data_IF_515982967262
#
_entry.id   IF_515982967262
#
_cell.length_a   1.000
_cell.length_b   1.000
_cell.length_c   1.000
_cell.angle_alpha   90.00
_cell.angle_beta   90.00
_cell.angle_gamma   90.00
#
_symmetry.space_group_name_H-M   'P 1'
#
loop_
_entity.id
_entity.type
_entity.pdbx_description
1 polymer ?
#
# COMPACT_ATOMS: atom_id res chain seq x y z
N UNK A 1 -24.28 2.20 -35.17
CA UNK A 1 -24.56 2.82 -33.91
C UNK A 1 -23.22 2.78 -32.89
N UNK A 2 -22.08 3.40 -33.16
CA UNK A 2 -21.30 3.54 -31.72
C UNK A 2 -20.40 4.42 -31.63
N UNK A 3 -20.71 5.55 -32.25
CA UNK A 3 -20.12 6.62 -32.23
C UNK A 3 -20.56 7.93 -31.46
N UNK A 4 -22.02 7.29 -30.62
CA UNK A 4 -22.54 8.58 -29.72
C UNK A 4 -22.07 7.08 -28.46
N UNK A 5 -21.38 5.78 -28.48
CA UNK A 5 -21.74 5.88 -27.03
C UNK A 5 -20.63 5.75 -26.08
N UNK A 6 -19.62 6.17 -27.23
CA UNK A 6 -18.18 6.85 -26.66
C UNK A 6 -17.94 7.99 -25.74
N UNK A 7 -18.92 9.21 -26.94
CA UNK A 7 -18.51 10.78 -26.24
C UNK A 7 -19.95 10.70 -24.82
N UNK A 8 -20.99 10.11 -24.94
CA UNK A 8 -21.62 9.52 -24.09
C UNK A 8 -21.15 9.01 -22.42
N UNK A 9 -20.76 7.78 -22.91
CA UNK A 9 -19.32 7.69 -21.71
C UNK A 9 -18.40 8.32 -20.64
N UNK A 10 -18.04 8.81 -21.86
CA UNK A 10 -16.84 10.10 -21.48
C UNK A 10 -17.82 11.00 -20.49
N UNK A 11 -19.07 11.94 -20.95
CA UNK A 11 -19.67 12.71 -20.16
C UNK A 11 -20.15 12.15 -18.86
N UNK A 12 -20.59 11.24 -18.80
CA UNK A 12 -20.99 9.99 -17.67
C UNK A 12 -20.09 9.81 -17.10
N UNK A 13 -18.29 9.79 -17.29
CA UNK A 13 -17.56 9.03 -16.37
C UNK A 13 -17.28 10.97 -15.99
N UNK A 14 -17.22 11.67 -16.52
CA UNK A 14 -16.96 13.33 -15.74
C UNK A 14 -17.93 13.74 -15.31
N UNK A 15 -18.90 13.14 -14.93
CA UNK A 15 -20.17 13.46 -14.03
C UNK A 15 -19.60 12.92 -12.87
N UNK A 16 -19.54 11.89 -12.95
CA UNK A 16 -19.24 11.03 -11.85
C UNK A 16 -17.99 11.61 -11.25
N UNK A 17 -17.09 11.66 -12.09
CA UNK A 17 -16.00 12.19 -11.11
C UNK A 17 -16.06 13.50 -10.41
N UNK A 18 -16.61 14.34 -11.18
CA UNK A 18 -16.82 15.89 -10.49
C UNK A 18 -17.48 15.57 -8.97
N UNK A 19 -18.72 14.55 -8.98
CA UNK A 19 -19.52 14.22 -7.79
C UNK A 19 -18.46 13.44 -6.49
N UNK A 20 -17.58 12.49 -7.24
CA UNK A 20 -17.04 11.92 -6.40
C UNK A 20 -15.86 13.03 -5.66
N UNK A 21 -15.59 13.37 -6.44
CA UNK A 21 -14.60 14.54 -5.80
C UNK A 21 -15.54 15.59 -4.92
N UNK A 22 -16.30 16.22 -5.32
CA UNK A 22 -16.99 17.07 -4.09
C UNK A 22 -17.26 16.21 -3.28
N UNK A 23 -18.15 15.32 -3.00
CA UNK A 23 -17.82 14.20 -1.81
C UNK A 23 -16.91 13.87 -1.26
N UNK A 24 -15.98 13.31 -1.51
CA UNK A 24 -14.37 13.03 -1.10
C UNK A 24 -13.97 14.38 -0.61
N UNK A 25 -13.66 15.64 -0.99
CA UNK A 25 -13.60 17.04 -0.62
C UNK A 25 -14.28 17.33 0.55
N UNK A 26 -15.56 16.88 1.03
CA UNK A 26 -16.32 17.12 1.74
C UNK A 26 -15.89 16.08 3.00
N UNK A 27 -15.50 15.10 3.01
CA UNK A 27 -15.31 13.77 3.96
C UNK A 27 -13.87 13.80 4.53
N UNK A 28 -13.05 14.24 3.41
CA UNK A 28 -11.18 14.27 3.90
C UNK A 28 -11.53 15.04 5.12
N UNK A 29 -11.63 15.92 5.43
CA UNK A 29 -11.28 17.14 6.66
C UNK A 29 -11.87 15.98 7.87
N UNK A 30 -13.18 14.97 7.97
CA UNK A 30 -13.44 14.38 8.75
C UNK A 30 -12.09 12.96 9.03
N UNK A 31 -11.40 12.90 8.08
CA UNK A 31 -10.37 11.41 7.92
C UNK A 31 -9.42 12.47 8.57
N UNK A 32 -9.22 13.34 8.04
CA UNK A 32 -7.48 14.34 8.61
C UNK A 32 -7.62 14.68 9.99
N UNK A 33 -8.95 14.39 11.02
CA UNK A 33 -9.32 14.62 12.62
C UNK A 33 -8.82 13.41 13.28
N UNK A 34 -8.72 12.36 12.53
CA UNK A 34 -8.33 10.84 12.76
C UNK A 34 -10.01 10.75 13.16
N UNK A 35 -11.27 10.59 12.85
CA UNK A 35 -12.80 10.31 13.03
C UNK A 35 -12.79 9.03 12.31
N UNK A 36 -12.04 8.36 11.79
CA UNK A 36 -11.90 7.27 10.75
C UNK A 36 -13.02 6.48 11.02
N UNK A 37 -14.16 6.20 12.02
CA UNK A 37 -15.30 5.16 11.83
C UNK A 37 -16.41 6.60 11.19
N UNK A 38 -16.39 7.98 11.31
CA UNK A 38 -17.29 8.63 10.66
C UNK A 38 -16.83 9.05 9.54
N UNK A 39 -15.45 8.82 8.76
CA UNK A 39 -15.47 9.14 7.49
C UNK A 39 -15.32 8.25 7.24
N UNK A 40 -15.42 6.54 7.51
CA UNK A 40 -16.05 5.61 6.78
C UNK A 40 -17.56 5.20 6.07
N UNK A 41 -18.02 6.01 7.66
CA UNK A 41 -19.60 5.62 7.37
C UNK A 41 -20.41 6.93 6.81
N UNK A 42 -19.91 8.32 6.82
CA UNK A 42 -20.18 9.24 6.45
C UNK A 42 -20.63 9.89 7.68
N UNK A 43 -20.83 11.52 7.83
CA UNK A 43 -21.36 12.64 8.70
C UNK A 43 -22.73 13.71 8.11
N UNK A 44 -23.96 13.15 8.91
CA UNK A 44 -25.38 14.07 8.18
C UNK A 44 -25.17 14.22 7.38
N UNK A 45 -25.25 14.71 5.90
CA UNK A 45 -25.49 14.67 4.39
C UNK A 45 -24.74 14.41 3.51
N UNK A 46 -23.43 14.13 4.29
CA UNK A 46 -21.92 13.48 4.10
C UNK A 46 -21.68 12.20 3.86
N UNK A 47 -21.80 11.94 2.56
CA UNK A 47 -21.44 10.49 1.81
C UNK A 47 -19.97 10.00 2.48
N UNK A 48 -19.81 8.60 3.25
CA UNK A 48 -18.46 8.06 3.44
C UNK A 48 -17.12 7.54 2.42
N UNK A 49 -16.63 7.17 3.22
CA UNK A 49 -15.50 6.89 2.33
C UNK A 49 -15.91 5.58 1.56
N UNK A 50 -16.68 4.76 2.19
CA UNK A 50 -16.84 3.56 1.84
C UNK A 50 -18.27 3.74 0.79
N UNK A 51 -18.84 4.58 0.69
CA UNK A 51 -20.09 4.43 -0.67
C UNK A 51 -19.16 5.44 -1.26
N UNK A 52 -18.22 6.71 -1.25
CA UNK A 52 -17.74 7.12 -2.67
C UNK A 52 -16.39 5.93 -3.44
N UNK A 53 -15.72 5.12 -2.52
CA UNK A 53 -14.78 4.12 -3.04
C UNK A 53 -15.63 2.90 -3.73
N UNK A 54 -17.08 2.38 -3.60
CA UNK A 54 -18.17 1.64 -3.85
C UNK A 54 -19.15 2.16 -5.29
N UNK A 55 -19.43 3.49 -4.77
CA UNK A 55 -20.17 3.36 -6.00
C UNK A 55 -19.35 4.84 -7.19
N UNK A 56 -18.63 5.29 -6.91
CA UNK A 56 -17.45 5.79 -8.17
C UNK A 56 -16.13 5.03 -8.37
N UNK A 57 -15.99 3.95 -7.83
CA UNK A 57 -14.57 3.33 -7.72
C UNK A 57 -13.98 3.24 -9.19
N UNK A 58 -14.53 4.05 -10.19
CA UNK A 58 -14.15 3.84 -11.43
C UNK A 58 -13.54 4.78 -11.98
N UNK A 59 -13.23 5.97 -11.28
CA UNK A 59 -13.07 7.31 -10.89
C UNK A 59 -12.00 7.80 -10.64
N UNK A 60 -10.63 8.69 -10.91
CA UNK A 60 -9.91 8.87 -9.70
C UNK A 60 -10.21 9.34 -8.11
N UNK A 61 -11.46 10.14 -8.31
CA UNK A 61 -11.52 10.61 -6.63
C UNK A 61 -12.17 9.16 -5.99
N UNK A 62 -12.97 8.59 -6.50
CA UNK A 62 -13.76 6.92 -6.14
C UNK A 62 -12.56 6.39 -5.81
N UNK A 63 -11.09 6.00 -6.56
CA UNK A 63 -9.56 5.21 -6.48
C UNK A 63 -9.77 5.57 -5.07
N UNK A 64 -9.20 7.31 -4.80
CA UNK A 64 -8.59 7.95 -3.92
C UNK A 64 -9.52 7.37 -2.45
N UNK A 65 -10.87 7.64 -2.70
CA UNK A 65 -11.67 7.33 -1.56
C UNK A 65 -11.72 5.94 -0.96
N UNK A 66 -11.00 4.83 -2.27
CA UNK A 66 -10.67 3.34 -1.39
C UNK A 66 -9.66 3.15 -0.85
N UNK A 67 -8.55 4.07 -1.28
CA UNK A 67 -7.03 3.85 -0.06
C UNK A 67 -7.66 4.94 1.21
N UNK A 68 -8.21 5.64 1.20
CA UNK A 68 -8.65 6.43 2.52
C UNK A 68 -9.57 5.39 3.34
N UNK A 69 -10.07 4.70 2.34
CA UNK A 69 -11.26 3.85 3.21
C UNK A 69 -10.28 2.56 4.33
N UNK A 70 -9.46 2.11 2.73
CA UNK A 70 -8.84 1.40 3.90
C UNK A 70 -7.39 1.26 4.51
N UNK A 71 -7.22 2.84 4.39
CA UNK A 71 -6.14 3.31 5.82
C UNK A 71 -7.36 3.23 7.29
N UNK A 72 -8.63 4.16 6.82
CA UNK A 72 -9.79 4.40 8.14
C UNK A 72 -9.48 2.70 8.50
N UNK A 73 -10.16 1.88 7.83
CA UNK A 73 -10.10 0.24 8.23
C UNK A 73 -8.69 -0.32 9.09
N UNK A 74 -7.53 0.04 8.37
CA UNK A 74 -6.31 -0.40 8.91
C UNK A 74 -6.03 0.54 10.73
N UNK A 75 -6.82 1.68 10.38
CA UNK A 75 -6.21 2.57 11.70
C UNK A 75 -7.56 2.38 13.44
N UNK A 76 -8.86 1.25 12.64
CA UNK A 76 -9.86 0.60 13.25
C UNK A 76 -9.38 -0.93 13.82
N UNK A 77 -8.24 -1.29 13.54
CA UNK A 77 -7.95 -2.92 13.27
C UNK A 77 -8.34 -3.60 12.63
N UNK A 78 -9.38 -2.99 11.47
CA UNK A 78 -10.42 -3.95 10.84
C UNK A 78 -9.62 -4.78 9.38
N UNK A 79 -8.76 -5.12 9.61
CA UNK A 79 -7.66 -5.54 8.37
C UNK A 79 -8.10 -6.73 7.46
N UNK A 80 -8.79 -7.53 7.78
CA UNK A 80 -9.40 -8.22 6.53
C UNK A 80 -10.22 -7.39 5.54
N UNK A 81 -11.16 -6.54 5.93
CA UNK A 81 -11.48 -4.84 5.09
C UNK A 81 -10.52 -4.15 4.31
N UNK A 82 -9.85 -3.72 5.30
CA UNK A 82 -8.47 -3.18 5.00
C UNK A 82 -7.84 -3.36 3.36
N UNK A 83 -7.38 -4.86 3.88
CA UNK A 83 -6.96 -5.45 2.77
C UNK A 83 -7.86 -5.58 1.58
N UNK A 84 -9.15 -5.84 1.73
CA UNK A 84 -9.89 -5.79 0.61
C UNK A 84 -9.84 -3.56 -0.37
N UNK A 85 -10.26 -3.29 0.27
CA UNK A 85 -10.11 -2.02 -0.25
C UNK A 85 -8.68 -1.59 -0.76
N UNK A 86 -7.42 -1.72 0.45
CA UNK A 86 -6.02 -1.87 -0.75
C UNK A 86 -5.92 -2.41 -1.97
N UNK A 87 -6.67 -3.81 -1.88
CA UNK A 87 -6.51 -4.42 -3.12
C UNK A 87 -6.66 -3.78 -4.26
N UNK A 88 -8.33 -2.82 -4.29
CA UNK A 88 -9.27 -2.73 -5.31
C UNK A 88 -8.80 -1.31 -5.32
N UNK A 89 -7.54 -0.79 -4.54
CA UNK A 89 -7.07 0.63 -5.08
C UNK A 89 -6.01 0.61 -6.09
N UNK A 90 -6.34 1.31 -7.17
CA UNK A 90 -5.39 1.14 -8.24
C UNK A 90 -4.19 2.03 -8.07
N UNK A 91 -2.73 1.58 -8.01
CA UNK A 91 -1.84 1.76 -7.70
C UNK A 91 -1.00 3.18 -8.69
N UNK A 92 -0.67 4.34 -8.54
CA UNK A 92 0.01 5.22 -9.67
C UNK A 92 1.20 5.41 -9.66
N UNK A 93 1.83 4.25 -9.29
CA UNK A 93 3.39 4.52 -9.24
C UNK A 93 3.90 5.75 -8.30
N UNK A 94 3.14 5.92 -7.31
CA UNK A 94 3.69 7.36 -6.81
C UNK A 94 3.61 6.43 -4.93
N UNK A 95 3.96 7.64 -4.15
CA UNK A 95 3.62 7.16 -2.75
C UNK A 95 2.55 6.88 -2.27
N UNK A 96 1.61 6.89 -2.52
CA UNK A 96 0.50 6.49 -2.09
C UNK A 96 0.24 5.05 -2.47
N UNK A 97 0.66 4.40 -3.60
CA UNK A 97 0.77 3.36 -4.31
C UNK A 97 2.04 2.57 -3.80
N UNK A 98 2.74 3.42 -2.93
CA UNK A 98 3.54 2.57 -2.50
C UNK A 98 3.19 1.97 -0.89
N UNK A 99 2.68 3.23 -0.24
CA UNK A 99 1.92 3.00 1.20
C UNK A 99 1.20 1.85 1.09
N UNK A 100 0.49 1.92 -0.28
CA UNK A 100 -0.76 0.47 -0.19
C UNK A 100 0.02 -0.71 -0.12
N UNK A 101 0.88 -0.90 -0.65
CA UNK A 101 1.47 -1.82 -0.82
C UNK A 101 2.09 -2.60 0.44
N UNK A 102 2.74 -1.04 1.66
CA UNK A 102 3.41 -1.57 2.45
C UNK A 102 2.01 -1.59 4.15
N UNK A 103 1.17 -1.00 3.59
CA UNK A 103 0.33 -1.64 4.79
C UNK A 103 -0.15 -2.69 4.33
N UNK A 104 -0.72 -3.64 3.43
CA UNK A 104 -1.10 -4.63 2.78
C UNK A 104 -0.21 -5.56 3.88
N UNK A 105 1.47 -5.57 3.65
CA UNK A 105 2.59 -6.16 4.11
C UNK A 105 2.45 -6.09 5.20
N UNK A 106 2.47 -5.31 6.20
CA UNK A 106 2.09 -5.14 7.82
C UNK A 106 0.94 -5.50 8.23
N UNK A 107 -0.27 -5.70 7.43
CA UNK A 107 -1.64 -6.75 7.48
C UNK A 107 -1.09 -8.00 7.69
N UNK A 108 -0.29 -8.44 6.18
CA UNK A 108 0.30 -9.83 6.77
C UNK A 108 1.29 -10.82 7.76
N UNK A 109 2.20 -9.24 8.07
CA UNK A 109 2.66 -9.27 8.96
C UNK A 109 2.13 -9.73 10.64
N UNK A 110 1.09 -8.96 10.54
CA UNK A 110 -0.33 -9.20 11.94
C UNK A 110 -0.08 -10.79 11.70
N UNK A 111 -0.72 -10.94 10.70
CA UNK A 111 -0.74 -12.26 10.28
C UNK A 111 0.07 -13.52 9.93
N UNK A 112 1.16 -12.99 10.47
CA UNK A 112 2.42 -13.90 10.47
C UNK A 112 2.65 -14.70 9.31
N UNK A 113 1.94 -13.69 8.18
CA UNK A 113 2.24 -14.43 6.47
C UNK A 113 3.34 -13.95 6.12
N UNK A 114 4.47 -13.71 6.91
CA UNK A 114 6.05 -13.27 6.48
C UNK A 114 6.15 -13.10 5.06
N UNK A 115 6.48 -14.46 4.37
CA UNK A 115 6.63 -14.27 2.76
C UNK A 115 5.81 -13.44 1.93
N UNK A 116 4.71 -13.68 2.55
CA UNK A 116 3.90 -12.68 1.66
C UNK A 116 3.98 -11.41 1.84
N UNK A 117 4.37 -10.96 3.02
CA UNK A 117 4.75 -9.52 3.61
C UNK A 117 6.19 -9.09 2.77
N UNK A 118 7.19 -10.01 2.94
CA UNK A 118 8.12 -9.79 1.87
C UNK A 118 8.33 -9.28 0.55
N UNK A 119 7.06 -9.97 -0.14
CA UNK A 119 6.83 -9.73 -1.60
C UNK A 119 6.15 -8.39 -1.74
N UNK A 120 5.01 -8.12 -0.80
CA UNK A 120 4.27 -7.02 -0.47
C UNK A 120 5.29 -5.46 -0.28
N UNK A 121 6.35 -5.87 0.32
CA UNK A 121 7.06 -4.53 0.90
C UNK A 121 8.09 -4.58 -0.23
N UNK A 122 8.88 -5.50 -0.83
CA UNK A 122 9.52 -5.28 -2.55
C UNK A 122 8.73 -4.73 -3.38
N UNK A 123 6.77 -5.26 -3.44
CA UNK A 123 6.15 -4.31 -4.50
C UNK A 123 6.32 -2.69 -4.23
N UNK A 124 6.58 -2.44 -2.75
CA UNK A 124 6.26 -1.10 -2.43
C UNK A 124 7.48 0.01 -2.67
N UNK A 125 8.59 -0.87 -2.35
CA UNK A 125 10.08 -0.02 -2.83
C UNK A 125 9.67 -0.47 -4.37
N UNK A 126 9.18 -1.19 -5.14
CA UNK A 126 9.28 -0.87 -6.69
C UNK A 126 8.33 -0.02 -6.85
N UNK A 127 7.38 0.21 -6.96
CA UNK A 127 6.04 0.99 -7.32
C UNK A 127 6.81 2.63 -7.04
N UNK A 128 7.41 2.59 -6.22
CA UNK A 128 7.99 4.18 -5.66
C UNK A 128 9.31 4.26 -5.24
N UNK A 129 9.90 3.93 -6.63
CA UNK A 129 11.57 3.72 -6.56
C UNK A 129 12.25 5.25 -5.84
N UNK A 130 12.75 5.72 -4.99
CA UNK A 130 13.11 6.41 -4.40
C UNK A 130 14.31 6.46 -3.46
N UNK A 131 14.86 7.82 -2.72
CA UNK A 131 16.21 7.45 -2.17
C UNK A 131 15.77 7.25 -0.68
N UNK A 132 14.64 7.86 -0.24
CA UNK A 132 14.23 7.87 0.97
C UNK A 132 13.06 6.91 1.69
N UNK A 133 12.00 6.18 0.53
CA UNK A 133 10.97 5.32 1.16
C UNK A 133 11.47 3.51 0.29
N UNK A 134 12.47 3.52 -0.34
CA UNK A 134 12.42 2.13 -1.37
C UNK A 134 12.93 1.81 -0.68
N UNK A 135 14.38 1.98 -0.11
CA UNK A 135 15.63 1.54 1.09
C UNK A 135 14.77 1.24 1.93
N UNK A 136 13.89 2.12 2.66
CA UNK A 136 13.32 1.32 3.98
C UNK A 136 12.42 0.56 3.41
N UNK A 137 11.28 0.24 2.73
CA UNK A 137 10.85 -1.00 2.06
C UNK A 137 11.01 -2.07 2.08
N UNK A 138 12.64 -1.38 1.18
CA UNK A 138 13.22 -3.21 1.24
C UNK A 138 14.00 -3.45 2.43
N UNK A 139 14.25 -2.83 3.60
CA UNK A 139 14.69 -3.31 4.65
C UNK A 139 13.60 -4.05 5.49
N UNK A 140 12.44 -3.65 5.31
CA UNK A 140 11.19 -4.33 5.81
C UNK A 140 10.73 -5.40 5.30
N UNK A 141 11.23 -5.70 3.84
CA UNK A 141 11.19 -6.97 3.06
C UNK A 141 11.93 -7.77 3.44
N UNK A 142 13.27 -7.71 3.53
CA UNK A 142 14.38 -8.06 4.33
C UNK A 142 14.14 -9.31 6.12
N UNK A 143 13.26 -8.12 6.62
CA UNK A 143 13.52 -8.66 8.04
C UNK A 143 12.16 -9.96 7.55
N UNK A 144 10.98 -9.40 7.03
CA UNK A 144 9.98 -10.15 6.78
C UNK A 144 10.23 -11.68 6.10
N UNK A 145 10.64 -11.87 4.85
CA UNK A 145 11.77 -12.75 4.64
C UNK A 145 12.71 -13.89 5.69
N UNK A 146 13.37 -13.13 7.01
CA UNK A 146 14.09 -13.71 7.92
C UNK A 146 13.09 -14.23 8.75
N UNK A 147 12.11 -13.55 8.87
CA UNK A 147 10.91 -14.61 9.79
C UNK A 147 10.35 -15.99 9.06
N UNK A 148 10.33 -15.23 7.90
CA UNK A 148 9.94 -16.68 6.93
C UNK A 148 10.52 -17.64 6.63
N UNK A 149 11.72 -17.42 7.34
CA UNK A 149 13.19 -18.09 7.18
C UNK A 149 13.57 -18.22 5.32
N UNK A 150 13.11 -17.49 4.64
CA UNK A 150 13.69 -17.62 3.38
C UNK A 150 15.10 -16.70 3.18
N UNK A 151 16.18 -16.82 3.53
CA UNK A 151 17.42 -16.34 4.13
C UNK A 151 17.73 -15.76 2.35
N UNK A 152 17.54 -16.89 1.86
CA UNK A 152 18.02 -16.43 0.12
C UNK A 152 17.56 -14.75 -0.40
N UNK A 153 15.81 -14.39 -0.02
CA UNK A 153 15.43 -13.60 -0.57
C UNK A 153 15.60 -12.23 0.15
N UNK A 154 15.79 -12.47 1.86
CA UNK A 154 16.32 -11.59 3.08
C UNK A 154 17.51 -10.99 2.29
N UNK A 155 18.97 -11.43 1.96
CA UNK A 155 20.34 -11.79 1.48
C UNK A 155 19.93 -10.32 -0.02
N UNK A 156 18.89 -11.05 -0.31
CA UNK A 156 18.70 -10.12 -1.81
C UNK A 156 18.04 -8.61 -1.58
N UNK A 157 17.17 -8.36 -0.68
CA UNK A 157 16.69 -7.27 -0.41
C UNK A 157 17.54 -6.10 0.16
N UNK A 158 18.25 -7.16 1.17
CA UNK A 158 19.26 -6.42 1.78
C UNK A 158 20.40 -5.78 0.80
N UNK A 159 20.90 -6.87 0.01
CA UNK A 159 22.21 -6.44 -0.87
C UNK A 159 21.35 -5.27 -2.07
N UNK A 160 20.38 -5.39 -2.93
CA UNK A 160 19.43 -4.13 -3.35
C UNK A 160 19.97 -2.88 -2.71
N UNK A 161 19.96 -2.79 -1.29
CA UNK A 161 19.99 -1.67 -0.08
C UNK A 161 21.32 -1.31 -0.71
N UNK A 162 22.35 -1.99 -0.90
CA UNK A 162 23.77 -1.80 -0.59
C UNK A 162 24.03 -1.04 -2.20
N UNK A 163 23.63 -1.81 -3.42
CA UNK A 163 23.82 -1.51 -4.81
C UNK A 163 22.71 -0.06 -5.29
N UNK A 164 21.59 -0.09 -5.17
CA UNK A 164 20.96 0.94 -5.25
C UNK A 164 21.00 2.04 -4.43
N UNK A 165 21.12 2.17 -3.08
CA UNK A 165 20.80 3.22 -1.62
C UNK A 165 22.24 3.44 -0.78
N UNK A 166 23.35 3.00 -1.10
CA UNK A 166 24.18 3.37 -0.41
C UNK A 166 24.59 4.62 0.22
N UNK A 167 24.07 5.65 0.15
CA UNK A 167 23.88 6.30 0.96
C UNK A 167 22.68 6.78 1.82
N UNK A 168 21.65 5.43 1.68
CA UNK A 168 20.63 5.55 2.64
C UNK A 168 20.87 5.44 3.91
N UNK A 169 19.94 6.15 5.12
CA UNK A 169 19.64 5.67 6.58
C UNK A 169 20.10 4.27 6.86
N UNK A 170 19.10 3.51 6.03
CA UNK A 170 19.24 1.73 6.29
C UNK A 170 20.21 1.36 5.41
N UNK A 171 21.42 1.69 4.67
CA UNK A 171 22.45 0.78 4.35
C UNK A 171 23.13 0.15 5.17
N UNK A 172 24.17 1.36 6.47
CA UNK A 172 24.23 0.11 7.51
C UNK A 172 23.71 -0.71 8.42
N UNK A 173 22.18 -0.45 8.69
CA UNK A 173 21.00 -2.06 8.95
C UNK A 173 21.43 -2.79 8.20
N UNK A 174 21.18 -2.64 6.68
CA UNK A 174 20.93 -3.77 5.84
C UNK A 174 22.36 -4.40 5.50
N UNK A 175 23.17 -4.02 5.82
CA UNK A 175 24.81 -4.58 5.64
C UNK A 175 24.77 -6.21 6.60
N UNK A 176 24.17 -5.60 7.44
CA UNK A 176 24.65 -5.91 9.27
C UNK A 176 23.59 -7.20 9.24
N UNK A 177 22.37 -6.95 8.93
CA UNK A 177 21.11 -8.21 8.41
C UNK A 177 21.76 -9.08 7.54
N UNK A 178 22.33 -8.50 6.01
CA UNK A 178 22.39 -9.26 5.38
C UNK A 178 23.58 -9.79 5.57
N UNK A 179 24.47 -10.24 6.37
CA UNK A 179 25.48 -10.98 7.27
C UNK A 179 25.28 -11.78 7.71
N UNK A 180 23.57 -11.23 8.99
CA UNK A 180 23.10 -12.56 9.57
C UNK A 180 22.58 -13.28 8.88
N UNK A 181 21.72 -12.69 7.99
CA UNK A 181 20.71 -13.98 6.92
C UNK A 181 21.65 -14.70 6.32
N UNK A 182 23.43 -13.92 5.83
CA UNK A 182 24.19 -15.13 4.93
C UNK A 182 24.64 -16.47 6.06
N UNK A 183 25.16 -16.18 7.50
CA UNK A 183 25.03 -17.52 8.33
C UNK A 183 23.97 -18.13 8.52
N UNK A 184 22.99 -17.48 8.91
CA UNK A 184 21.64 -18.70 8.82
C UNK A 184 21.42 -19.05 7.06
N UNK A 185 21.87 -18.81 6.19
CA UNK A 185 21.51 -19.16 5.37
C UNK A 185 21.99 -20.61 5.03
N UNK A 186 23.37 -20.39 5.44
CA UNK A 186 24.60 -21.53 5.06
C UNK A 186 24.08 -22.61 6.28
N UNK A 187 23.89 -21.99 7.45
CA UNK A 187 23.46 -23.33 8.33
C UNK A 187 22.68 -24.11 7.72
N UNK A 188 21.81 -23.73 7.22
CA UNK A 188 20.12 -24.87 6.04
C UNK A 188 21.09 -25.57 5.19
N UNK A 189 21.59 -24.83 4.52
CA UNK A 189 22.37 -25.19 3.34
C UNK A 189 23.24 -26.80 3.51
N UNK A 190 23.54 -26.76 4.75
CA UNK A 190 24.46 -27.61 5.52
C UNK A 190 23.84 -28.91 6.27
N UNK A 191 22.50 -28.95 6.44
CA UNK A 191 22.02 -29.64 6.97
C UNK A 191 21.18 -30.78 6.40
#
# INVERSE_FOLDING_TARGET
>A
MLVLAIPGYIYYHQQQEQVANEQLGKILPVYDQGNYQQALDGVGNRAGLLTIADDYGNTDAGNLAAFYAANSLYQLEEYDRALKYFQRYDKSGDFIGASAYAAQAAIQENKSAFERAGGLYEQAASEYSNELTAPRFLLEAGQAYEEAGQYDAAVAAYQKIQDEYPESDQATEAERYMARAEVRREEMTSS
#
